data_IF_376052976711
#
_entry.id   IF_376052976711
#
_cell.length_a   1.000
_cell.length_b   1.000
_cell.length_c   1.000
_cell.angle_alpha   90.00
_cell.angle_beta   90.00
_cell.angle_gamma   90.00
#
_symmetry.space_group_name_H-M   'P 1'
#
loop_
_entity.id
_entity.type
_entity.pdbx_description
1 polymer ?
#
# COMPACT_ATOMS: atom_id res chain seq x y z
N UNK A 1 -14.72 -3.28 -20.80
CA UNK A 1 -14.30 -5.08 -19.49
C UNK A 1 -14.25 -6.18 -20.52
N UNK A 2 -13.04 -6.75 -20.65
CA UNK A 2 -13.16 -8.40 -21.20
C UNK A 2 -12.70 -9.27 -20.70
N UNK A 3 -11.93 -9.25 -19.16
CA UNK A 3 -11.81 -10.20 -18.45
C UNK A 3 -12.26 -10.12 -16.72
N UNK A 4 -12.23 -10.91 -16.38
CA UNK A 4 -12.71 -10.59 -14.81
C UNK A 4 -11.73 -9.70 -14.48
N UNK A 5 -10.40 -10.03 -14.49
CA UNK A 5 -9.34 -8.98 -13.35
C UNK A 5 -9.73 -7.68 -14.23
N UNK A 6 -9.71 -7.24 -15.24
CA UNK A 6 -10.54 -5.79 -15.51
C UNK A 6 -11.75 -5.59 -14.92
N UNK A 7 -12.74 -6.07 -14.72
CA UNK A 7 -13.71 -5.52 -13.68
C UNK A 7 -13.82 -5.45 -12.65
N UNK A 8 -12.78 -6.42 -12.08
CA UNK A 8 -11.97 -5.74 -10.33
C UNK A 8 -11.65 -5.42 -10.08
N UNK A 9 -10.68 -5.06 -10.90
CA UNK A 9 -9.84 -3.27 -10.69
C UNK A 9 -10.69 -2.61 -11.22
N UNK A 10 -11.77 -2.23 -12.32
CA UNK A 10 -12.60 -1.03 -12.42
C UNK A 10 -13.39 -1.25 -11.16
N UNK A 11 -13.98 -1.83 -10.41
CA UNK A 11 -14.48 -1.79 -9.44
C UNK A 11 -13.84 -1.24 -8.21
N UNK A 12 -12.56 -1.64 -8.12
CA UNK A 12 -11.62 -1.69 -6.65
C UNK A 12 -11.25 -0.35 -7.09
N UNK A 13 -11.28 0.41 -8.48
CA UNK A 13 -10.99 1.80 -8.53
C UNK A 13 -11.94 2.86 -8.68
N UNK A 14 -13.53 2.03 -8.70
CA UNK A 14 -14.55 3.04 -8.29
C UNK A 14 -14.36 3.22 -7.20
N UNK A 15 -14.19 2.00 -5.95
CA UNK A 15 -14.25 1.64 -4.52
C UNK A 15 -13.08 2.82 -3.83
N UNK A 16 -11.67 3.07 -4.54
CA UNK A 16 -10.82 4.18 -4.18
C UNK A 16 -11.37 5.55 -4.62
N UNK A 17 -11.99 6.10 -5.24
CA UNK A 17 -12.12 7.09 -6.35
C UNK A 17 -13.67 7.68 -5.06
N UNK A 18 -14.51 6.70 -4.72
CA UNK A 18 -15.54 7.24 -3.78
C UNK A 18 -14.63 7.27 -2.14
N UNK A 19 -13.81 6.44 -1.80
CA UNK A 19 -13.33 6.71 -0.93
C UNK A 19 -12.31 7.80 -0.91
N UNK A 20 -11.96 8.24 -1.44
CA UNK A 20 -10.77 9.75 -1.62
C UNK A 20 -12.36 10.63 -1.51
N UNK A 21 -13.21 10.67 -2.56
CA UNK A 21 -14.19 11.82 -2.14
C UNK A 21 -15.09 11.63 -0.48
N UNK A 22 -14.50 10.96 0.10
CA UNK A 22 -14.99 10.93 1.52
C UNK A 22 -16.62 10.18 1.90
N UNK A 23 -17.05 10.13 0.54
CA UNK A 23 -18.46 9.61 0.55
C UNK A 23 -19.38 8.47 0.81
N UNK A 24 -18.20 7.45 1.07
CA UNK A 24 -18.36 5.94 1.60
C UNK A 24 -17.48 5.65 2.06
N UNK A 25 -17.11 4.71 2.66
CA UNK A 25 -16.34 3.33 2.78
C UNK A 25 -15.92 2.36 1.40
N UNK A 26 -17.15 1.96 1.14
CA UNK A 26 -16.74 1.09 0.20
C UNK A 26 -16.71 -0.38 0.67
N UNK A 27 -17.20 -0.80 1.61
CA UNK A 27 -16.74 -2.06 1.76
C UNK A 27 -17.38 -3.21 1.35
N UNK A 28 -16.99 -3.88 0.79
CA UNK A 28 -18.10 -4.99 0.09
C UNK A 28 -18.19 -5.96 0.99
N UNK A 29 -18.01 -6.24 2.35
CA UNK A 29 -18.71 -7.50 3.32
C UNK A 29 -19.23 -6.84 4.04
N UNK A 30 -19.28 -5.48 4.24
CA UNK A 30 -20.69 -4.72 5.36
C UNK A 30 -21.85 -3.97 4.17
N UNK A 31 -21.63 -4.38 2.59
CA UNK A 31 -22.97 -4.17 2.23
C UNK A 31 -22.72 -2.75 1.98
N UNK A 32 -21.93 -1.91 1.54
CA UNK A 32 -21.76 -0.23 0.93
C UNK A 32 -21.20 0.14 0.27
N UNK A 33 -20.56 -1.55 -0.57
CA UNK A 33 -20.43 -1.52 -1.79
C UNK A 33 -20.92 -2.91 -2.55
N UNK A 34 -21.96 -2.44 -3.79
CA UNK A 34 -22.43 -3.79 -4.24
C UNK A 34 -22.37 -3.64 -5.49
N UNK A 35 -22.12 -4.70 -6.62
CA UNK A 35 -21.51 -4.91 -8.01
C UNK A 35 -22.66 -6.46 -8.00
N UNK A 36 -23.13 -5.91 -9.18
CA UNK A 36 -23.78 -6.92 -10.26
C UNK A 36 -23.60 -6.91 -11.53
N UNK A 37 -22.90 -8.42 -11.86
CA UNK A 37 -21.99 -8.31 -13.51
C UNK A 37 -22.90 -8.90 -14.09
N UNK A 38 -22.86 -8.18 -15.21
CA UNK A 38 -23.47 -8.89 -16.55
C UNK A 38 -22.57 -9.53 -17.63
N UNK A 39 -22.18 -10.17 -18.47
CA UNK A 39 -21.41 -10.65 -18.93
C UNK A 39 -22.39 -11.08 -20.53
N UNK A 40 -21.73 -11.54 -21.68
CA UNK A 40 -21.99 -11.76 -23.05
C UNK A 40 -21.05 -12.24 -23.39
N UNK A 41 -20.55 -13.23 -24.43
CA UNK A 41 -19.77 -13.74 -24.83
C UNK A 41 -20.20 -14.17 -26.40
N UNK A 42 -19.52 -13.41 -27.59
CA UNK A 42 -19.42 -13.69 -29.02
C UNK A 42 -18.40 -14.02 -29.50
N UNK A 43 -18.99 -14.82 -31.07
CA UNK A 43 -17.66 -15.04 -31.96
C UNK A 43 -16.85 -14.20 -32.45
N UNK A 44 -15.24 -14.27 -32.35
CA UNK A 44 -14.50 -13.40 -32.99
C UNK A 44 -14.92 -13.01 -34.94
N UNK A 45 -15.28 -11.50 -34.82
CA UNK A 45 -15.42 -10.67 -35.90
C UNK A 45 -17.33 -11.15 -36.08
N UNK A 46 -18.05 -11.02 -34.96
CA UNK A 46 -19.35 -11.14 -34.95
C UNK A 46 -19.52 -9.56 -34.50
N UNK A 47 -20.55 -8.66 -34.59
CA UNK A 47 -20.76 -7.42 -34.30
C UNK A 47 -22.14 -7.94 -33.29
N UNK A 48 -22.77 -8.74 -33.70
CA UNK A 48 -23.84 -9.03 -32.48
C UNK A 48 -23.20 -9.90 -31.42
N UNK A 49 -24.10 -9.36 -30.01
CA UNK A 49 -24.05 -9.67 -28.83
C UNK A 49 -24.11 -11.27 -28.89
N UNK A 50 -24.02 -12.10 -28.15
CA UNK A 50 -24.63 -13.20 -27.47
C UNK A 50 -25.92 -12.96 -26.44
N UNK A 51 -26.20 -13.86 -25.49
CA UNK A 51 -28.04 -14.01 -24.60
C UNK A 51 -26.61 -13.19 -23.45
N UNK A 52 -27.24 -12.52 -22.88
CA UNK A 52 -26.63 -11.54 -21.40
C UNK A 52 -27.16 -12.52 -20.29
N UNK A 53 -25.87 -12.79 -19.79
CA UNK A 53 -26.46 -13.40 -17.97
C UNK A 53 -26.23 -12.34 -16.61
N UNK A 54 -26.79 -12.34 -16.05
CA UNK A 54 -26.68 -11.53 -14.62
C UNK A 54 -25.94 -12.19 -13.65
N UNK A 55 -24.65 -11.86 -13.25
CA UNK A 55 -24.29 -12.85 -12.01
C UNK A 55 -24.74 -11.75 -10.83
N UNK A 56 -25.34 -12.37 -9.64
CA UNK A 56 -25.81 -11.19 -7.82
C UNK A 56 -24.33 -12.27 -7.37
N UNK A 57 -24.43 -11.43 -5.88
CA UNK A 57 -24.06 -11.98 -4.67
C UNK A 57 -22.62 -11.74 -4.80
N UNK A 58 -22.19 -11.01 -5.20
CA UNK A 58 -20.30 -10.80 -5.16
C UNK A 58 -20.04 -10.15 -4.03
N UNK A 59 -19.16 -10.66 -3.53
CA UNK A 59 -18.82 -9.98 -1.98
C UNK A 59 -17.64 -9.50 -1.55
N UNK A 60 -16.46 -9.57 -2.68
CA UNK A 60 -15.37 -9.17 -2.61
C UNK A 60 -14.65 -9.37 -4.51
N UNK A 61 -13.81 -8.12 -4.76
CA UNK A 61 -13.71 -8.06 -6.07
C UNK A 61 -13.11 -9.42 -6.75
N UNK A 62 -12.20 -10.45 -5.65
CA UNK A 62 -11.50 -11.51 -5.66
C UNK A 62 -12.97 -12.51 -6.47
N UNK A 63 -13.99 -12.63 -6.02
CA UNK A 63 -15.42 -13.16 -6.13
C UNK A 63 -16.02 -13.05 -7.20
N UNK A 64 -15.76 -11.50 -7.67
CA UNK A 64 -15.82 -10.75 -9.25
C UNK A 64 -15.26 -11.46 -10.32
N UNK A 65 -14.02 -11.28 -10.29
CA UNK A 65 -13.08 -12.12 -10.62
C UNK A 65 -13.38 -13.41 -11.30
N UNK A 66 -13.44 -14.49 -10.59
CA UNK A 66 -13.65 -15.41 -10.39
C UNK A 66 -14.90 -15.90 -11.40
N UNK A 67 -16.28 -15.41 -10.43
CA UNK A 67 -17.76 -15.36 -11.30
C UNK A 67 -17.42 -15.09 -12.95
N UNK A 68 -16.79 -14.01 -13.10
CA UNK A 68 -16.93 -13.64 -14.27
C UNK A 68 -16.17 -14.45 -15.18
N UNK A 69 -14.60 -15.27 -14.74
CA UNK A 69 -13.60 -15.81 -15.55
C UNK A 69 -14.94 -17.62 -15.96
N UNK A 70 -15.06 -17.82 -14.53
CA UNK A 70 -16.35 -18.82 -14.93
C UNK A 70 -17.38 -18.93 -15.71
N UNK A 71 -18.21 -17.57 -15.76
CA UNK A 71 -19.04 -18.16 -16.78
C UNK A 71 -18.74 -17.51 -18.30
N UNK A 72 -17.27 -16.59 -18.82
CA UNK A 72 -16.95 -16.24 -19.80
C UNK A 72 -16.65 -17.93 -19.97
N UNK A 73 -16.30 -18.90 -19.94
CA UNK A 73 -15.77 -20.17 -19.73
C UNK A 73 -16.74 -21.27 -20.30
N UNK A 74 -17.71 -20.86 -19.37
CA UNK A 74 -19.20 -21.54 -18.82
C UNK A 74 -20.00 -21.45 -20.54
N UNK A 75 -19.79 -19.92 -21.08
CA UNK A 75 -20.49 -19.72 -22.28
C UNK A 75 -20.23 -20.49 -23.47
N UNK A 76 -18.82 -20.23 -23.36
CA UNK A 76 -17.73 -20.29 -24.50
C UNK A 76 -17.90 -22.07 -24.99
N UNK A 77 -17.74 -23.04 -23.57
CA UNK A 77 -18.17 -23.93 -23.73
C UNK A 77 -19.64 -24.66 -24.24
N UNK A 78 -20.27 -23.95 -23.74
CA UNK A 78 -21.73 -24.22 -24.82
C UNK A 78 -22.09 -23.67 -25.95
N UNK A 79 -21.51 -22.52 -25.97
CA UNK A 79 -21.08 -22.38 -27.56
C UNK A 79 -20.80 -23.48 -28.26
N UNK A 80 -19.27 -23.37 -28.41
CA UNK A 80 -18.52 -24.82 -28.97
C UNK A 80 -18.70 -26.27 -28.99
N UNK A 81 -19.95 -26.30 -27.96
CA UNK A 81 -20.76 -27.57 -27.77
C UNK A 81 -21.95 -27.44 -28.72
N UNK A 82 -22.06 -26.32 -29.38
CA UNK A 82 -23.59 -26.47 -30.11
C UNK A 82 -24.73 -26.22 -29.11
N UNK A 83 -24.43 -26.02 -27.70
CA UNK A 83 -25.61 -25.94 -27.00
C UNK A 83 -25.88 -24.45 -26.61
N UNK A 84 -25.55 -23.55 -27.35
CA UNK A 84 -26.05 -21.90 -27.18
C UNK A 84 -27.20 -21.59 -27.01
N UNK A 85 -28.38 -22.35 -27.59
CA UNK A 85 -29.85 -22.22 -26.90
C UNK A 85 -29.96 -22.12 -25.42
N UNK A 86 -29.16 -23.21 -24.88
CA UNK A 86 -29.12 -23.02 -23.36
C UNK A 86 -28.48 -21.83 -22.63
N UNK A 87 -27.60 -20.83 -23.17
CA UNK A 87 -27.52 -19.53 -22.88
C UNK A 87 -28.75 -18.89 -23.18
N UNK A 88 -29.47 -18.47 -21.47
CA UNK A 88 -30.80 -17.88 -21.64
C UNK A 88 -30.60 -17.01 -20.63
N UNK A 89 -31.20 -15.82 -21.23
CA UNK A 89 -31.40 -14.29 -20.22
C UNK A 89 -31.72 -14.98 -18.71
N UNK A 90 -31.21 -14.93 -17.98
CA UNK A 90 -31.49 -15.32 -16.76
C UNK A 90 -30.46 -14.77 -15.56
N UNK A 91 -30.42 -14.77 -14.27
CA UNK A 91 -30.08 -14.35 -13.27
C UNK A 91 -29.28 -15.52 -12.47
N UNK A 92 -27.95 -15.06 -12.26
CA UNK A 92 -27.72 -16.39 -11.34
C UNK A 92 -26.59 -16.03 -10.64
N UNK A 93 -26.43 -16.75 -9.58
CA UNK A 93 -26.01 -16.68 -8.32
C UNK A 93 -24.48 -17.18 -7.87
N UNK A 94 -23.37 -16.12 -7.73
CA UNK A 94 -21.88 -16.70 -7.38
C UNK A 94 -22.36 -17.34 -5.75
N UNK A 95 -21.83 -18.68 -6.74
CA UNK A 95 -21.30 -20.10 -5.00
C UNK A 95 -19.96 -20.12 -4.42
N UNK A 96 -19.57 -19.55 -3.58
CA UNK A 96 -18.43 -19.50 -3.05
C UNK A 96 -17.84 -20.97 -2.98
N UNK A 97 -18.52 -21.80 -2.25
CA UNK A 97 -18.35 -23.07 -1.79
C UNK A 97 -17.61 -23.70 -3.26
N UNK A 98 -18.64 -23.58 -4.24
CA UNK A 98 -18.34 -24.76 -5.65
C UNK A 98 -17.76 -24.25 -6.45
N UNK A 99 -17.35 -22.50 -6.21
CA UNK A 99 -16.55 -21.88 -7.24
C UNK A 99 -17.10 -21.82 -8.80
N UNK A 100 -18.72 -21.57 -8.45
CA UNK A 100 -19.60 -21.56 -9.83
C UNK A 100 -20.61 -20.99 -10.03
N UNK A 101 -21.04 -20.51 -10.95
CA UNK A 101 -22.51 -20.01 -10.99
C UNK A 101 -23.35 -20.88 -10.98
N UNK A 102 -24.82 -20.57 -10.03
CA UNK A 102 -25.85 -21.23 -10.19
C UNK A 102 -27.20 -20.62 -10.77
N UNK A 103 -28.24 -20.87 -11.62
CA UNK A 103 -29.30 -20.11 -12.00
C UNK A 103 -29.99 -19.58 -10.83
N UNK A 104 -30.40 -18.79 -10.69
CA UNK A 104 -31.54 -18.66 -9.74
C UNK A 104 -33.03 -18.06 -10.43
N UNK A 105 -32.92 -17.48 -11.26
CA UNK A 105 -34.19 -17.09 -11.74
C UNK A 105 -33.75 -17.30 -13.54
N UNK A 106 -35.11 -17.75 -14.34
CA UNK A 106 -34.90 -17.40 -15.64
C UNK A 106 -35.71 -15.84 -15.95
N UNK A 107 -35.49 -14.96 -16.94
CA UNK A 107 -35.83 -13.81 -17.02
C UNK A 107 -36.83 -14.50 -18.31
N UNK A 108 -38.41 -14.46 -18.01
CA UNK A 108 -39.68 -14.32 -19.21
C UNK A 108 -39.43 -13.45 -19.77
N UNK A 109 -38.60 -11.96 -19.74
CA UNK A 109 -39.51 -10.81 -19.94
C UNK A 109 -38.54 -9.83 -19.92
N UNK A 110 -38.58 -8.32 -20.03
CA UNK A 110 -38.24 -7.05 -19.18
C UNK A 110 -39.78 -7.55 -18.39
N UNK A 111 -38.91 -7.00 -16.97
CA UNK A 111 -39.79 -6.45 -16.20
C UNK A 111 -40.58 -5.21 -16.65
N UNK A 112 -41.84 -4.78 -16.55
CA UNK A 112 -42.17 -3.56 -16.44
C UNK A 112 -42.43 -2.99 -15.08
N UNK A 113 -41.39 -1.64 -14.65
CA UNK A 113 -41.61 -1.36 -13.36
C UNK A 113 -42.15 0.27 -13.53
N UNK A 114 -42.95 0.34 -14.62
CA UNK A 114 -44.23 1.36 -14.35
C UNK A 114 -43.55 2.66 -13.97
N UNK A 115 -42.18 3.03 -14.51
CA UNK A 115 -41.29 4.44 -13.62
C UNK A 115 -42.77 6.00 -14.35
N UNK A 116 -42.81 6.52 -13.20
CA UNK A 116 -43.61 8.00 -13.39
C UNK A 116 -42.92 9.02 -12.45
N UNK A 117 -43.00 9.93 -13.17
CA UNK A 117 -42.83 11.46 -11.93
C UNK A 117 -42.95 10.79 -10.81
N UNK A 118 -42.24 10.88 -9.43
CA UNK A 118 -42.79 11.06 -8.10
C UNK A 118 -43.79 12.42 -8.08
N UNK A 119 -44.91 12.13 -7.82
CA UNK A 119 -45.67 13.45 -7.33
C UNK A 119 -45.53 14.01 -5.97
N UNK A 120 -44.85 13.35 -5.11
CA UNK A 120 -44.67 13.81 -3.57
C UNK A 120 -43.36 14.60 -3.74
N UNK A 121 -42.49 14.54 -4.57
CA UNK A 121 -41.06 14.87 -4.71
C UNK A 121 -40.90 16.10 -5.46
N UNK A 122 -40.89 17.26 -5.69
CA UNK A 122 -40.58 18.35 -6.32
C UNK A 122 -39.46 18.20 -6.95
N UNK A 123 -39.39 18.63 -8.28
CA UNK A 123 -37.92 18.70 -8.98
C UNK A 123 -36.77 19.33 -8.18
N UNK A 124 -35.41 18.95 -8.32
CA UNK A 124 -34.59 18.93 -7.94
C UNK A 124 -33.35 20.34 -9.29
N UNK A 125 -33.60 21.72 -8.79
CA UNK A 125 -32.81 22.19 -9.96
C UNK A 125 -31.45 22.93 -8.75
N UNK A 126 -30.37 22.18 -9.85
CA UNK A 126 -28.97 22.22 -9.73
C UNK A 126 -28.50 23.38 -10.21
N UNK A 127 -28.40 24.86 -9.04
CA UNK A 127 -27.94 26.17 -10.04
C UNK A 127 -25.75 25.58 -10.21
N UNK A 128 -25.74 26.34 -11.28
CA UNK A 128 -24.20 26.64 -11.89
C UNK A 128 -23.34 26.54 -10.87
N UNK A 129 -23.87 27.84 -9.84
CA UNK A 129 -23.00 28.17 -8.49
C UNK A 129 -22.89 26.95 -7.82
N UNK A 130 -23.95 26.28 -7.56
CA UNK A 130 -23.49 25.10 -6.97
C UNK A 130 -22.46 23.89 -7.27
N UNK A 131 -23.02 23.80 -8.10
CA UNK A 131 -21.94 23.00 -9.02
C UNK A 131 -20.85 23.03 -8.79
N UNK A 132 -20.30 24.35 -9.56
CA UNK A 132 -18.73 25.37 -8.97
C UNK A 132 -18.57 24.94 -7.62
N UNK A 133 -19.08 25.43 -6.52
CA UNK A 133 -18.83 25.25 -5.48
C UNK A 133 -18.26 23.87 -4.90
N UNK A 134 -19.08 22.83 -5.07
CA UNK A 134 -18.72 21.39 -5.28
C UNK A 134 -17.17 21.01 -5.99
N UNK A 135 -17.28 21.41 -7.15
CA UNK A 135 -16.08 21.38 -7.97
C UNK A 135 -14.54 21.68 -7.29
N UNK A 136 -15.21 22.86 -6.43
CA UNK A 136 -14.14 23.55 -5.86
C UNK A 136 -14.01 23.04 -4.48
N UNK A 137 -14.44 21.73 -3.90
CA UNK A 137 -13.76 20.96 -2.34
C UNK A 137 -13.48 19.89 -3.00
N UNK A 138 -13.81 19.40 -4.24
CA UNK A 138 -13.22 17.96 -4.50
C UNK A 138 -12.17 18.07 -4.32
N UNK A 139 -11.65 17.19 -3.12
CA UNK A 139 -10.09 16.55 -3.26
C UNK A 139 -9.26 16.15 -4.59
N UNK A 140 -8.11 16.11 -4.32
CA UNK A 140 -7.42 15.73 -5.58
C UNK A 140 -7.43 14.16 -5.70
N UNK A 141 -8.12 13.81 -6.78
CA UNK A 141 -8.52 12.32 -6.90
C UNK A 141 -6.98 11.11 -7.10
N UNK A 142 -7.40 10.16 -6.90
CA UNK A 142 -6.76 9.12 -7.09
C UNK A 142 -5.71 8.88 -8.17
N UNK A 143 -6.27 9.62 -9.32
CA UNK A 143 -4.93 9.58 -10.44
C UNK A 143 -4.45 10.66 -10.48
N UNK A 144 -4.91 11.55 -10.29
CA UNK A 144 -4.06 13.43 -10.46
C UNK A 144 -2.51 12.82 -9.82
N UNK A 145 -3.21 12.24 -8.36
CA UNK A 145 -1.86 12.20 -7.27
C UNK A 145 -1.13 10.96 -7.47
N UNK A 146 -1.57 9.96 -8.56
CA UNK A 146 -0.56 8.83 -8.80
C UNK A 146 0.77 9.72 -9.92
N UNK A 147 -0.31 10.12 -10.95
CA UNK A 147 0.80 11.11 -11.87
C UNK A 147 1.29 12.10 -10.86
N UNK A 148 0.95 13.10 -10.20
CA UNK A 148 1.69 13.53 -9.23
C UNK A 148 3.21 12.64 -8.18
N UNK A 149 2.70 11.90 -8.21
CA UNK A 149 3.66 11.31 -7.50
C UNK A 149 4.99 10.34 -8.16
N UNK A 150 4.15 10.22 -9.68
CA UNK A 150 5.51 9.37 -10.88
C UNK A 150 6.15 10.37 -11.06
N UNK A 151 5.49 11.84 -11.17
CA UNK A 151 6.76 13.50 -11.59
C UNK A 151 7.67 13.75 -10.40
N UNK A 152 7.64 13.36 -8.93
CA UNK A 152 8.36 13.00 -8.42
C UNK A 152 9.11 12.36 -7.98
N UNK A 153 9.36 11.36 -9.14
CA UNK A 153 10.49 10.05 -9.25
C UNK A 153 9.84 8.51 -8.34
N UNK A 154 9.27 8.91 -8.15
CA UNK A 154 8.65 7.79 -7.48
C UNK A 154 8.51 6.36 -8.53
N UNK A 155 9.01 5.06 -8.10
CA UNK A 155 8.21 4.15 -9.00
C UNK A 155 6.51 3.51 -8.88
N UNK A 156 6.12 2.86 -10.03
CA UNK A 156 4.79 2.87 -10.22
C UNK A 156 4.55 2.15 -8.70
N UNK A 157 5.40 1.44 -8.03
CA UNK A 157 5.12 0.15 -7.32
C UNK A 157 4.70 1.36 -6.11
N UNK A 158 5.40 1.77 -5.94
CA UNK A 158 5.54 2.99 -4.86
C UNK A 158 4.31 3.77 -4.29
N UNK A 159 4.06 4.43 -5.82
CA UNK A 159 3.19 5.40 -6.11
C UNK A 159 1.66 4.50 -6.05
N UNK A 160 1.27 3.34 -6.96
CA UNK A 160 0.28 2.72 -6.55
C UNK A 160 0.09 2.11 -4.97
N UNK A 161 1.17 2.16 -4.21
CA UNK A 161 1.39 1.72 -2.81
C UNK A 161 0.77 2.92 -1.80
N UNK A 162 1.48 4.47 -2.20
CA UNK A 162 0.94 5.39 -1.56
C UNK A 162 -0.49 5.85 -1.71
N UNK A 163 -0.89 6.00 -2.66
CA UNK A 163 -2.72 6.32 -3.62
C UNK A 163 -3.46 5.25 -3.07
N UNK A 164 -3.01 4.24 -2.54
CA UNK A 164 -4.26 3.22 -2.16
C UNK A 164 -4.90 3.15 -0.94
N UNK A 165 -4.70 4.46 0.02
CA UNK A 165 -5.46 4.31 1.04
C UNK A 165 -5.13 6.27 1.12
N UNK A 166 -6.15 6.85 0.71
CA UNK A 166 -6.60 8.32 1.32
C UNK A 166 -6.00 8.55 2.45
N UNK A 167 -5.70 8.10 3.35
CA UNK A 167 -5.23 8.67 4.50
C UNK A 167 -3.78 8.50 4.41
N UNK A 168 -3.08 7.20 3.75
CA UNK A 168 -1.56 7.29 3.58
C UNK A 168 -1.54 7.92 2.85
N UNK A 169 -1.89 8.25 1.78
CA UNK A 169 -1.22 9.58 0.57
C UNK A 169 -1.26 10.64 1.41
N UNK A 170 -2.33 11.13 2.47
CA UNK A 170 -2.44 12.54 2.83
C UNK A 170 -1.25 12.40 3.84
N UNK A 171 -1.18 11.88 4.89
CA UNK A 171 -0.05 11.25 5.69
C UNK A 171 1.43 11.69 5.39
N UNK A 172 1.49 11.16 3.64
CA UNK A 172 2.85 11.07 2.73
C UNK A 172 3.07 12.66 2.46
N UNK A 173 2.24 13.19 1.97
CA UNK A 173 1.98 14.68 1.82
C UNK A 173 2.56 15.26 2.24
N UNK A 174 1.43 15.31 3.81
CA UNK A 174 1.99 15.78 4.85
C UNK A 174 3.12 16.03 5.15
N UNK A 175 4.04 14.78 5.29
CA UNK A 175 5.30 14.46 5.45
C UNK A 175 6.33 15.40 4.63
N UNK A 176 6.31 15.48 3.39
CA UNK A 176 7.04 15.54 2.69
C UNK A 176 6.24 17.26 2.59
N UNK A 177 5.34 17.52 3.00
CA UNK A 177 5.16 19.34 2.83
C UNK A 177 5.87 20.10 4.35
N UNK A 178 5.92 18.70 5.40
CA UNK A 178 7.25 19.82 6.57
C UNK A 178 8.63 19.26 6.15
N UNK A 179 8.94 19.04 5.10
CA UNK A 179 10.54 18.95 3.98
C UNK A 179 11.17 18.08 4.10
N UNK A 180 10.74 16.97 4.41
CA UNK A 180 11.11 15.87 4.17
C UNK A 180 11.83 15.21 2.92
N UNK A 181 12.77 14.53 2.48
CA UNK A 181 13.16 13.91 1.48
C UNK A 181 12.44 12.76 0.71
N UNK A 182 11.82 12.98 -0.23
CA UNK A 182 10.50 12.05 -0.90
C UNK A 182 10.76 10.27 -0.96
N UNK A 183 11.76 10.37 -1.86
CA UNK A 183 11.84 9.04 -1.37
C UNK A 183 12.53 7.98 -0.42
N UNK A 184 13.08 9.03 0.86
CA UNK A 184 13.08 8.11 2.87
C UNK A 184 12.36 8.16 2.98
N UNK A 185 10.97 9.22 2.89
CA UNK A 185 9.93 9.86 3.37
C UNK A 185 9.02 7.99 3.17
N UNK A 186 9.18 7.68 1.84
CA UNK A 186 8.32 6.71 0.88
C UNK A 186 9.07 5.35 1.44
N UNK A 187 10.40 5.23 1.20
CA UNK A 187 10.73 3.69 2.39
C UNK A 187 10.31 3.38 3.52
N UNK A 188 10.16 4.76 4.62
CA UNK A 188 10.13 4.73 5.82
C UNK A 188 8.54 3.96 5.90
N UNK A 189 7.41 4.90 5.21
CA UNK A 189 6.18 4.50 4.57
C UNK A 189 5.71 2.95 4.76
N UNK A 190 6.29 2.58 3.62
CA UNK A 190 6.27 1.17 2.88
C UNK A 190 7.20 0.40 3.47
N UNK A 191 8.43 0.04 4.19
CA UNK A 191 8.98 -0.60 5.26
C UNK A 191 8.33 -0.86 6.56
N UNK A 192 8.95 0.04 7.51
CA UNK A 192 8.50 -0.15 8.91
C UNK A 192 7.44 0.21 9.37
N UNK A 193 6.84 1.55 8.58
CA UNK A 193 5.31 2.02 9.33
C UNK A 193 4.20 0.62 8.59
N UNK A 194 4.39 0.74 7.32
CA UNK A 194 3.38 -1.15 6.73
C UNK A 194 3.75 -1.67 7.66
N UNK A 195 5.18 -2.44 8.14
CA UNK A 195 5.20 -3.48 8.43
C UNK A 195 4.78 -3.26 10.55
N UNK A 196 4.50 -2.12 10.82
CA UNK A 196 4.09 -1.62 12.78
C UNK A 196 2.43 -1.66 11.78
N UNK A 197 1.83 -0.73 11.00
CA UNK A 197 0.76 -1.08 10.81
C UNK A 197 -0.68 -2.43 10.36
N UNK A 198 0.19 -3.32 10.16
CA UNK A 198 0.01 -4.94 9.86
C UNK A 198 -0.19 -5.58 10.49
N UNK A 199 1.19 -5.72 11.51
CA UNK A 199 1.26 -6.44 13.04
C UNK A 199 0.22 -5.61 13.87
N UNK A 200 0.12 -4.41 14.27
CA UNK A 200 -0.59 -4.13 15.30
C UNK A 200 -2.56 -4.30 14.83
N UNK A 201 -2.63 -4.19 13.42
CA UNK A 201 -3.79 -4.55 12.44
C UNK A 201 -4.23 -2.83 12.60
N UNK A 202 -3.92 -1.87 12.37
CA UNK A 202 -4.00 -0.52 12.95
C UNK A 202 -3.94 0.39 11.55
N UNK A 203 -5.34 1.24 11.34
CA UNK A 203 -4.73 2.36 10.31
C UNK A 203 -4.33 3.38 10.36
N UNK A 204 -3.41 4.20 9.32
CA UNK A 204 -2.43 5.09 9.65
C UNK A 204 -3.16 6.55 10.25
N UNK A 205 -4.30 6.40 10.67
CA UNK A 205 -4.97 7.50 10.82
C UNK A 205 -5.05 7.22 12.52
N UNK A 206 -4.76 6.10 13.01
CA UNK A 206 -4.93 5.80 14.74
C UNK A 206 -3.67 6.00 14.92
N UNK A 207 -2.42 5.65 14.35
CA UNK A 207 -1.53 5.75 15.10
C UNK A 207 -1.17 6.72 15.82
N UNK A 208 0.12 7.63 16.83
CA UNK A 208 0.48 8.19 17.27
C UNK A 208 1.42 9.07 16.52
N UNK A 209 2.32 8.66 15.70
CA UNK A 209 3.06 9.19 14.91
C UNK A 209 2.32 10.54 13.59
N UNK A 210 2.99 11.60 13.85
CA UNK A 210 2.47 12.71 12.90
C UNK A 210 3.44 12.80 11.88
N UNK A 211 2.86 13.29 11.05
CA UNK A 211 3.60 13.78 9.48
C UNK A 211 5.00 14.54 9.78
N UNK A 212 5.03 15.70 10.76
CA UNK A 212 5.73 16.40 11.62
C UNK A 212 6.95 15.42 12.12
N UNK A 213 6.54 14.38 13.10
CA UNK A 213 7.70 13.65 13.80
C UNK A 213 8.10 12.83 12.53
N UNK A 214 7.50 12.36 11.72
CA UNK A 214 8.43 11.71 10.92
C UNK A 214 9.37 12.42 9.93
N UNK A 215 8.90 13.41 9.39
CA UNK A 215 9.95 14.53 8.64
C UNK A 215 11.19 15.11 9.52
N UNK A 216 11.00 15.21 10.91
CA UNK A 216 11.84 15.49 12.40
C UNK A 216 13.29 14.28 12.29
N UNK A 217 12.43 12.91 12.16
CA UNK A 217 13.14 11.68 12.47
C UNK A 217 14.11 11.67 11.15
N UNK A 218 13.27 11.84 9.70
CA UNK A 218 14.24 12.15 8.57
C UNK A 218 15.57 13.03 8.50
N UNK A 219 15.45 14.06 9.11
CA UNK A 219 16.46 15.18 9.36
C UNK A 219 17.19 14.53 10.03
N UNK A 220 16.82 14.19 11.13
CA UNK A 220 18.14 13.54 11.90
C UNK A 220 18.99 12.94 11.63
N UNK A 221 18.38 11.90 10.86
CA UNK A 221 19.32 11.07 10.42
C UNK A 221 20.07 11.81 8.83
N UNK A 222 19.74 12.48 7.95
CA UNK A 222 20.58 12.98 7.27
C UNK A 222 21.54 13.86 7.31
N UNK A 223 21.31 14.85 8.77
CA UNK A 223 21.86 15.52 9.93
C UNK A 223 22.98 14.56 10.17
N UNK A 224 22.85 13.48 10.69
CA UNK A 224 24.08 12.38 11.38
C UNK A 224 24.18 12.60 12.83
N UNK A 225 22.77 13.27 12.86
CA UNK A 225 22.54 13.71 14.62
C UNK A 225 22.04 12.07 15.19
N UNK A 226 21.70 11.56 14.49
CA UNK A 226 21.29 9.85 14.58
C UNK A 226 21.57 8.94 13.71
N UNK A 227 22.03 7.88 14.31
CA UNK A 227 21.98 6.65 12.99
C UNK A 227 20.40 5.88 12.84
N UNK A 228 20.10 4.64 11.53
CA UNK A 228 19.43 4.64 11.54
C UNK A 228 18.68 3.47 12.16
N UNK A 229 19.78 3.06 12.97
CA UNK A 229 18.84 1.77 13.90
C UNK A 229 18.18 2.66 14.69
N UNK A 230 19.05 3.48 15.76
CA UNK A 230 18.20 4.42 16.61
C UNK A 230 16.89 4.78 16.28
N UNK A 231 16.98 5.28 14.84
CA UNK A 231 15.81 6.35 14.21
C UNK A 231 14.25 5.08 14.24
N UNK A 232 14.77 3.56 13.87
CA UNK A 232 14.03 2.92 14.06
C UNK A 232 13.32 2.68 15.33
N UNK A 233 14.27 2.62 16.50
CA UNK A 233 14.10 2.67 17.86
C UNK A 233 12.95 3.88 18.61
N UNK A 234 13.48 4.76 18.05
CA UNK A 234 12.33 5.91 17.79
C UNK A 234 11.45 5.92 17.40
N UNK A 235 10.93 6.08 16.19
CA UNK A 235 10.25 5.44 15.33
C UNK A 235 8.81 4.55 16.02
N UNK A 236 9.48 3.46 16.40
CA UNK A 236 8.43 2.36 17.20
C UNK A 236 7.82 3.00 18.44
N UNK A 237 8.94 3.57 19.17
CA UNK A 237 8.32 4.19 20.64
C UNK A 237 7.28 5.23 20.36
N UNK A 238 7.39 5.67 19.11
CA UNK A 238 6.19 7.31 18.97
C UNK A 238 5.10 6.68 18.41
N UNK A 239 5.41 6.02 17.64
CA UNK A 239 4.05 5.31 16.96
C UNK A 239 3.36 4.12 17.91
N UNK A 240 3.72 3.67 19.25
CA UNK A 240 3.36 3.04 20.30
C UNK A 240 2.29 4.04 21.36
N UNK A 241 3.23 4.90 21.75
CA UNK A 241 3.78 5.87 23.30
C UNK A 241 2.88 7.26 22.45
N UNK A 242 3.56 7.63 21.39
CA UNK A 242 3.73 8.75 21.28
C UNK A 242 5.06 9.57 22.05
N UNK A 243 4.63 10.81 21.47
CA UNK A 243 6.23 11.81 22.07
C UNK A 243 7.15 12.64 21.15
N UNK A 244 7.91 13.29 21.13
CA UNK A 244 8.96 13.88 20.36
C UNK A 244 9.79 13.10 19.52
N UNK A 245 10.66 13.11 18.51
CA UNK A 245 11.97 12.83 18.29
C UNK A 245 12.76 13.54 19.06
N UNK A 246 13.06 14.86 18.99
CA UNK A 246 13.83 15.70 19.38
C UNK A 246 13.51 15.32 21.48
N UNK A 247 12.82 15.24 21.81
CA UNK A 247 12.67 14.74 23.17
C UNK A 247 13.24 13.28 23.37
N UNK A 248 12.85 12.51 22.62
CA UNK A 248 13.90 11.30 22.89
C UNK A 248 15.08 11.12 22.41
N UNK A 249 15.46 11.86 21.68
CA UNK A 249 17.11 12.31 21.40
C UNK A 249 17.63 12.27 22.68
N UNK A 250 17.14 13.57 23.28
CA UNK A 250 17.54 14.02 24.51
C UNK A 250 17.57 13.58 25.62
N UNK A 251 16.28 13.16 26.27
CA UNK A 251 16.32 11.94 27.05
C UNK A 251 17.22 10.82 27.09
N UNK A 252 17.10 10.22 25.78
CA UNK A 252 17.94 8.96 26.28
C UNK A 252 19.23 9.06 25.49
N UNK A 253 19.93 10.65 25.44
CA UNK A 253 21.55 10.36 25.32
C UNK A 253 21.47 9.96 23.76
N UNK A 254 21.14 9.72 22.85
CA UNK A 254 21.01 8.96 21.44
C UNK A 254 22.16 9.82 20.39
N UNK A 255 22.67 10.59 20.99
CA UNK A 255 23.67 11.40 20.02
C UNK A 255 24.95 10.67 19.19
N UNK A 256 24.75 10.85 18.11
CA UNK A 256 25.87 9.47 17.52
C UNK A 256 27.15 10.10 18.07
N UNK A 257 27.95 9.51 17.74
CA UNK A 257 29.64 9.07 18.13
C UNK A 257 29.96 9.56 17.12
N UNK A 258 30.89 10.56 16.62
CA UNK A 258 31.97 10.87 15.43
C UNK A 258 33.02 11.12 15.60
N UNK A 259 33.63 11.43 16.97
CA UNK A 259 34.44 11.37 16.90
C UNK A 259 35.65 9.79 16.65
N UNK A 260 36.41 10.45 15.51
CA UNK A 260 37.45 9.19 14.97
C UNK A 260 38.39 8.50 15.92
N UNK A 261 38.83 8.70 17.05
CA UNK A 261 39.54 8.27 17.70
C UNK A 261 38.77 7.56 19.11
N UNK A 262 37.37 7.72 19.26
CA UNK A 262 36.37 7.26 20.25
C UNK A 262 36.37 5.80 19.15
N UNK A 263 35.59 6.13 18.22
CA UNK A 263 35.18 4.90 16.98
C UNK A 263 36.64 3.74 16.66
N UNK A 264 37.66 4.31 16.61
CA UNK A 264 38.87 3.38 16.48
C UNK A 264 38.69 2.64 17.71
N UNK A 265 39.56 3.29 18.83
CA UNK A 265 39.33 2.47 20.39
C UNK A 265 38.19 1.66 20.03
N UNK A 266 37.18 1.53 19.98
CA UNK A 266 36.35 0.80 19.83
C UNK A 266 36.17 -0.76 19.28
N UNK A 267 37.09 0.05 18.06
CA UNK A 267 36.92 -1.29 16.66
C UNK A 267 38.42 -2.08 17.58
N UNK A 268 39.26 -1.47 17.85
CA UNK A 268 40.67 -2.14 18.21
C UNK A 268 39.82 -3.04 19.38
N UNK A 269 39.56 -2.89 20.37
CA UNK A 269 38.73 -3.49 21.59
C UNK A 269 38.10 -4.71 20.91
N UNK A 270 36.77 -4.36 19.95
CA UNK A 270 36.11 -5.62 19.57
C UNK A 270 36.73 -6.27 18.72
N UNK A 271 38.07 -5.57 17.91
CA UNK A 271 39.11 -7.24 16.86
C UNK A 271 39.83 -7.94 18.08
N UNK A 272 40.34 -7.15 19.31
CA UNK A 272 41.00 -7.99 20.46
C UNK A 272 40.27 -8.82 20.82
N UNK A 273 39.22 -8.91 21.78
CA UNK A 273 37.78 -9.46 22.02
C UNK A 273 37.86 -10.55 21.15
N UNK A 274 37.92 -10.61 19.89
CA UNK A 274 37.54 -11.57 18.85
C UNK A 274 38.86 -12.20 18.10
N UNK A 275 39.23 -13.03 18.72
CA UNK A 275 40.76 -13.31 17.62
C UNK A 275 40.15 -14.34 16.91
N UNK A 276 39.83 -15.28 17.21
CA UNK A 276 39.31 -16.40 16.48
C UNK A 276 38.52 -15.80 15.02
N UNK A 277 37.43 -14.65 15.27
CA UNK A 277 36.99 -14.40 13.85
C UNK A 277 38.00 -13.53 13.39
N UNK A 278 38.83 -13.17 13.43
CA UNK A 278 39.59 -12.06 12.84
C UNK A 278 40.92 -12.66 11.93
N UNK A 279 41.12 -14.01 12.37
CA UNK A 279 41.72 -15.05 11.57
C UNK A 279 41.14 -16.01 10.75
N UNK A 280 39.90 -16.17 11.19
CA UNK A 280 38.77 -16.66 10.31
C UNK A 280 38.28 -15.41 8.78
N UNK A 281 38.34 -14.44 9.17
CA UNK A 281 38.11 -13.44 8.13
C UNK A 281 39.73 -13.07 7.10
N UNK A 282 40.71 -12.86 8.01
CA UNK A 282 41.95 -12.95 7.41
C UNK A 282 41.87 -14.13 6.51
N UNK A 283 41.56 -15.53 6.96
CA UNK A 283 41.05 -17.04 5.85
C UNK A 283 40.34 -16.95 4.98
N UNK A 284 39.40 -15.35 4.35
CA UNK A 284 38.66 -15.64 3.17
C UNK A 284 37.29 -15.37 3.66
N UNK A 285 36.85 -15.32 5.05
CA UNK A 285 35.25 -15.65 5.20
C UNK A 285 34.65 -14.35 5.70
N UNK A 286 34.91 -13.54 4.46
CA UNK A 286 35.00 -11.60 4.28
C UNK A 286 33.19 -11.38 4.54
N UNK A 287 32.11 -12.58 5.03
CA UNK A 287 31.12 -12.66 5.64
C UNK A 287 31.08 -11.75 6.96
N UNK A 288 32.63 -12.09 7.45
CA UNK A 288 32.91 -11.95 8.90
C UNK A 288 32.61 -10.52 9.51
N UNK A 289 33.07 -8.86 8.18
CA UNK A 289 32.84 -8.24 8.49
C UNK A 289 31.29 -7.19 8.93
N UNK A 290 30.47 -8.12 8.78
CA UNK A 290 29.11 -7.48 9.47
C UNK A 290 29.03 -8.09 10.81
N UNK A 291 29.46 -9.16 11.31
CA UNK A 291 29.58 -9.45 12.72
C UNK A 291 30.65 -8.57 13.49
N UNK A 292 32.06 -8.37 13.19
CA UNK A 292 32.61 -7.43 13.92
C UNK A 292 31.52 -5.76 13.69
N UNK A 293 31.28 -5.18 12.83
CA UNK A 293 30.52 -3.80 12.47
C UNK A 293 29.22 -4.25 13.64
N UNK A 294 28.37 -5.77 13.90
CA UNK A 294 27.67 -5.90 14.65
C UNK A 294 28.14 -5.50 15.94
N UNK A 295 29.35 -5.99 16.21
CA UNK A 295 29.73 -5.66 17.78
C UNK A 295 30.01 -4.45 18.33
N UNK A 296 30.96 -3.83 17.44
CA UNK A 296 30.94 -2.46 17.57
C UNK A 296 29.75 -1.64 17.87
N UNK A 297 28.56 -1.98 16.82
CA UNK A 297 27.22 -1.29 17.12
C UNK A 297 26.97 -1.50 18.54
N UNK A 298 27.15 -2.90 18.90
CA UNK A 298 26.64 -3.14 20.24
C UNK A 298 27.35 -2.35 21.43
N UNK A 299 29.13 -2.96 21.08
CA UNK A 299 29.90 -1.37 22.41
C UNK A 299 29.23 -0.26 22.18
N UNK A 300 29.31 0.37 21.48
CA UNK A 300 28.62 1.94 21.31
C UNK A 300 27.13 2.23 21.79
N UNK A 301 26.54 1.15 21.91
CA UNK A 301 25.07 1.30 21.68
C UNK A 301 24.42 1.81 20.99
N UNK A 302 24.45 1.81 19.77
CA UNK A 302 24.45 2.09 18.64
C UNK A 302 24.36 3.34 18.30
N UNK A 303 25.12 4.36 18.78
CA UNK A 303 25.99 5.36 18.77
C UNK A 303 26.76 5.34 17.57
N UNK A 304 27.71 4.92 17.64
CA UNK A 304 28.84 5.06 16.42
C UNK A 304 28.41 5.19 14.72
N UNK A 305 28.99 6.27 14.21
CA UNK A 305 28.63 6.68 12.96
C UNK A 305 28.90 5.23 12.62
N UNK A 306 27.80 4.72 11.32
CA UNK A 306 28.54 3.60 10.65
C UNK A 306 29.04 3.85 9.45
N UNK A 307 29.13 5.03 8.68
CA UNK A 307 30.07 5.55 8.13
C UNK A 307 31.62 5.36 8.15
N UNK A 308 32.15 5.93 9.37
CA UNK A 308 33.55 6.28 10.05
C UNK A 308 33.66 4.43 10.72
N UNK A 309 32.54 3.95 11.21
CA UNK A 309 32.83 2.43 11.60
C UNK A 309 33.44 1.46 10.66
N UNK A 310 32.46 1.60 9.10
CA UNK A 310 32.85 0.64 8.47
C UNK A 310 33.91 1.13 7.89
N UNK A 311 34.32 2.22 7.86
CA UNK A 311 35.95 2.57 7.27
C UNK A 311 36.85 2.33 7.93
N UNK A 312 37.15 2.41 9.40
CA UNK A 312 38.60 2.27 10.61
C UNK A 312 37.94 0.56 10.84
N UNK A 313 37.03 -0.08 10.54
CA UNK A 313 36.91 -1.40 10.91
C UNK A 313 37.30 -2.09 9.27
N UNK A 314 37.29 -1.63 7.97
CA UNK A 314 38.14 -2.15 6.45
C UNK A 314 39.32 -1.98 6.82
N UNK A 315 39.54 -0.72 7.05
CA UNK A 315 41.20 -0.15 7.72
C UNK A 315 42.19 -1.43 8.66
N UNK A 316 41.26 -1.75 9.31
CA UNK A 316 42.08 -2.62 10.92
C UNK A 316 41.84 -4.13 10.14
N UNK A 317 40.87 -4.42 9.53
CA UNK A 317 40.77 -5.65 9.05
C UNK A 317 41.83 -6.15 8.27
N UNK A 318 41.94 -5.35 7.21
CA UNK A 318 42.79 -5.71 6.17
C UNK A 318 44.46 -4.91 6.18
N UNK A 319 44.50 -4.11 7.71
CA UNK A 319 45.56 -3.97 7.75
C UNK A 319 46.81 -5.25 8.28
N UNK A 320 47.88 -5.85 6.98
CA UNK A 320 48.82 -6.38 7.30
C UNK A 320 49.30 -6.27 8.14
N UNK A 321 49.06 -7.21 9.62
CA UNK A 321 50.23 -7.47 10.52
C UNK A 321 51.70 -8.69 10.03
#
# INVERSE_FOLDING_TARGET
>A
MRTGIEAAEYAAELQRLVRYLGVSNGNMQEGSLRCDVNISVHPMGQIKFGTKVEIKNLNSFSSMSRAIDFEISRQVLLLNQGQGDQIVQETRLWEEGGQKTITMRKKEGLSDYRYFPEPDLPGVTITEDYVDSISKSLPELPEIKRRRYEKMGLSMQDVLFLTNDANVAEFFDATIGEGADVKIATNWMMGDIAAYLKNEKMAIGVIKLTPHELAELISAIQEGTISGKIAKEILFEIMAKGGTVKGMIEEKDLVQIVDPQEIEKMVDKVIADSPKQLEQYRGGKTKLQGYFAGQVMKESKGKANPNLLNEFLLQKLNAKT
#
